data_IF_279957299560
#
_entry.id   IF_279957299560
#
_cell.length_a   1.000
_cell.length_b   1.000
_cell.length_c   1.000
_cell.angle_alpha   90.00
_cell.angle_beta   90.00
_cell.angle_gamma   90.00
#
_symmetry.space_group_name_H-M   'P 1'
#
loop_
_entity.id
_entity.type
_entity.pdbx_description
1 polymer ?
#
# COMPACT_ATOMS: atom_id res chain seq x y z
N UNK A 1 -25.16 -7.92 20.71
CA UNK A 1 -23.42 -8.36 20.60
C UNK A 1 -23.75 -7.48 19.31
N UNK A 2 -21.87 -7.32 19.52
CA UNK A 2 -21.15 -6.16 18.12
C UNK A 2 -21.12 -7.59 17.01
N UNK A 3 -21.07 -7.29 15.71
CA UNK A 3 -20.54 -7.66 14.66
C UNK A 3 -19.49 -7.63 14.23
N UNK A 4 -18.92 -8.83 13.56
CA UNK A 4 -17.74 -9.00 13.02
C UNK A 4 -16.74 -7.62 12.10
N UNK A 5 -17.57 -7.03 11.57
CA UNK A 5 -17.37 -5.30 10.83
C UNK A 5 -16.94 -4.57 12.08
N UNK A 6 -18.03 -3.98 12.39
CA UNK A 6 -17.99 -3.05 13.75
C UNK A 6 -16.76 -3.41 14.23
N UNK A 7 -16.31 -4.66 15.17
CA UNK A 7 -15.54 -5.32 15.63
C UNK A 7 -13.78 -4.87 15.19
N UNK A 8 -13.92 -5.14 13.93
CA UNK A 8 -12.65 -4.58 12.81
C UNK A 8 -12.32 -3.36 13.08
N UNK A 9 -13.63 -2.26 12.71
CA UNK A 9 -13.13 -1.55 12.55
C UNK A 9 -12.76 -0.95 14.09
N UNK A 10 -13.32 -0.90 14.77
CA UNK A 10 -12.52 -0.77 16.49
C UNK A 10 -11.62 -1.05 16.62
N UNK A 11 -11.04 -2.46 16.19
CA UNK A 11 -9.88 -3.34 16.79
C UNK A 11 -8.76 -2.28 15.08
N UNK A 12 -9.01 -1.87 14.33
CA UNK A 12 -8.29 -1.16 13.47
C UNK A 12 -8.18 0.27 13.72
N UNK A 13 -8.82 1.22 14.39
CA UNK A 13 -8.98 2.26 15.15
C UNK A 13 -7.50 2.08 16.32
N UNK A 14 -7.29 0.95 16.92
CA UNK A 14 -7.02 0.50 18.55
C UNK A 14 -5.06 0.49 18.30
N UNK A 15 -5.17 -0.70 17.25
CA UNK A 15 -4.54 -1.45 16.74
C UNK A 15 -3.59 -0.79 15.76
N UNK A 16 -1.97 -0.52 16.25
CA UNK A 16 -0.95 -0.08 14.99
C UNK A 16 -0.87 -0.70 14.06
N UNK A 17 -0.84 -0.07 12.84
CA UNK A 17 -0.60 -0.79 11.54
C UNK A 17 0.64 -2.08 11.32
N UNK A 18 0.21 -3.43 10.66
CA UNK A 18 1.53 -4.15 10.87
C UNK A 18 1.82 -4.65 12.00
N UNK A 19 1.24 -5.06 12.92
CA UNK A 19 1.63 -5.13 13.72
C UNK A 19 0.66 -7.11 14.40
N UNK A 20 2.29 -7.96 13.74
CA UNK A 20 2.20 -9.32 13.58
C UNK A 20 0.98 -10.01 14.80
N UNK A 21 1.65 -9.71 15.80
CA UNK A 21 0.49 -10.14 16.89
C UNK A 21 -0.74 -9.88 16.99
N UNK A 22 -1.03 -8.65 16.84
CA UNK A 22 -2.63 -8.87 16.72
C UNK A 22 -3.42 -9.25 15.22
N UNK A 23 -2.79 -9.26 14.62
CA UNK A 23 -2.85 -9.69 12.86
C UNK A 23 -3.25 -11.30 13.35
N UNK A 24 -2.02 -12.05 13.76
CA UNK A 24 -2.22 -13.48 13.90
C UNK A 24 -3.42 -13.71 15.00
N UNK A 25 -3.58 -12.58 16.44
CA UNK A 25 -5.02 -13.01 16.93
C UNK A 25 -6.21 -12.87 15.90
N UNK A 26 -6.14 -12.38 15.52
CA UNK A 26 -7.44 -11.92 14.24
C UNK A 26 -7.85 -12.67 13.30
N UNK A 27 -6.45 -13.14 13.17
CA UNK A 27 -6.43 -13.87 11.65
C UNK A 27 -7.36 -15.87 11.90
N UNK A 28 -6.62 -16.15 13.70
CA UNK A 28 -7.35 -17.59 14.02
C UNK A 28 -8.50 -17.61 14.94
N UNK A 29 -8.81 -16.08 15.23
CA UNK A 29 -10.09 -15.96 16.27
C UNK A 29 -11.25 -15.73 15.82
N UNK A 30 -10.64 -14.99 14.82
CA UNK A 30 -11.99 -13.07 14.32
C UNK A 30 -12.03 -12.41 15.05
N UNK A 31 -11.97 -11.06 14.73
CA UNK A 31 -12.14 -9.90 15.45
C UNK A 31 -12.94 -9.79 16.46
N UNK A 32 -14.15 -10.37 16.46
CA UNK A 32 -15.05 -10.30 17.59
C UNK A 32 -14.39 -11.00 18.97
N UNK A 33 -13.93 -12.52 18.54
CA UNK A 33 -13.73 -12.93 19.56
C UNK A 33 -12.23 -11.78 20.24
N UNK A 34 -11.81 -11.55 19.74
CA UNK A 34 -10.46 -11.02 20.05
C UNK A 34 -10.80 -9.29 20.74
N UNK A 35 -11.72 -8.74 20.23
CA UNK A 35 -12.30 -7.44 21.02
C UNK A 35 -13.10 -7.99 22.25
N UNK A 36 -13.58 -9.00 22.30
CA UNK A 36 -14.08 -9.58 23.67
C UNK A 36 -13.10 -10.04 24.50
N UNK A 37 -11.99 -10.52 24.25
CA UNK A 37 -11.27 -10.89 25.38
C UNK A 37 -10.29 -9.75 25.70
N UNK A 38 -10.03 -8.80 24.41
CA UNK A 38 -9.54 -7.29 25.43
C UNK A 38 -10.02 -6.73 26.21
N UNK A 39 -11.73 -6.98 25.88
CA UNK A 39 -12.25 -5.59 26.61
C UNK A 39 -12.50 -6.65 28.37
N UNK A 40 -12.96 -7.70 28.05
CA UNK A 40 -13.07 -8.62 29.50
C UNK A 40 -12.44 -9.25 29.97
N UNK A 41 -11.38 -9.55 29.52
CA UNK A 41 -10.38 -10.68 29.77
C UNK A 41 -8.82 -9.82 29.88
N UNK A 42 -8.23 -10.64 30.77
CA UNK A 42 -6.71 -10.07 30.98
C UNK A 42 -5.89 -10.70 30.27
N UNK A 43 -6.19 -11.60 29.42
CA UNK A 43 -5.47 -12.60 28.91
C UNK A 43 -3.95 -12.22 28.08
N UNK A 44 -4.52 -10.93 27.19
CA UNK A 44 -3.27 -10.43 26.55
C UNK A 44 -2.06 -9.32 27.61
N UNK A 45 -2.52 -9.38 28.97
CA UNK A 45 -1.97 -8.82 29.73
C UNK A 45 0.11 -8.30 29.81
N UNK A 46 0.34 -9.57 29.10
CA UNK A 46 1.65 -9.17 29.06
C UNK A 46 2.32 -8.86 27.76
N UNK A 47 1.23 -8.86 26.95
CA UNK A 47 1.40 -7.96 25.87
C UNK A 47 1.98 -5.97 25.68
N UNK A 48 3.16 -6.38 24.98
CA UNK A 48 3.84 -4.74 25.13
C UNK A 48 2.86 -3.45 25.15
N UNK A 49 1.77 -3.87 24.18
CA UNK A 49 0.71 -2.46 23.57
C UNK A 49 -0.29 -2.78 24.27
N UNK A 50 -0.57 -3.75 24.61
CA UNK A 50 -2.26 -4.49 25.44
C UNK A 50 -2.95 -3.15 25.90
N UNK A 51 -2.45 -2.60 26.44
CA UNK A 51 -3.11 -1.57 27.94
C UNK A 51 -3.23 -0.28 27.02
N UNK A 52 -2.39 0.01 25.70
CA UNK A 52 -2.56 1.12 24.86
C UNK A 52 -3.91 0.99 24.00
N UNK A 53 -3.80 -0.51 23.24
CA UNK A 53 -5.27 -1.14 22.53
C UNK A 53 -6.49 -1.04 23.47
N UNK A 54 -6.06 -1.62 24.85
CA UNK A 54 -7.84 -1.71 25.66
C UNK A 54 -8.24 -0.26 26.17
N UNK A 55 -7.24 0.94 25.75
CA UNK A 55 -7.66 2.04 26.23
C UNK A 55 -8.48 2.79 25.48
N UNK A 56 -7.58 2.66 24.06
CA UNK A 56 -8.07 3.09 22.51
C UNK A 56 -9.44 2.38 22.49
N UNK A 57 -9.65 1.27 22.84
CA UNK A 57 -11.05 0.42 22.40
C UNK A 57 -11.90 0.69 23.63
N UNK A 58 -11.73 0.99 24.63
CA UNK A 58 -12.93 1.54 25.56
C UNK A 58 -13.13 3.24 25.47
N UNK A 59 -12.19 3.90 24.88
CA UNK A 59 -12.67 5.37 24.07
C UNK A 59 -13.17 4.74 23.23
N UNK A 60 -13.31 4.30 22.27
CA UNK A 60 -13.82 4.52 20.84
C UNK A 60 -15.40 4.28 20.75
N UNK A 61 -16.30 4.50 19.72
CA UNK A 61 -17.20 4.39 19.78
C UNK A 61 -17.29 4.01 17.83
N UNK A 62 -17.78 2.88 17.31
CA UNK A 62 -17.93 2.87 15.79
C UNK A 62 -19.24 3.46 15.39
N UNK A 63 -19.87 4.29 15.91
CA UNK A 63 -20.54 5.52 15.28
C UNK A 63 -20.21 6.93 14.71
N UNK A 64 -18.80 7.00 15.89
CA UNK A 64 -18.37 8.21 16.12
C UNK A 64 -17.26 7.77 14.56
N UNK A 65 -16.25 6.64 14.25
CA UNK A 65 -15.96 5.98 13.72
C UNK A 65 -16.35 6.00 12.31
N UNK A 66 -17.42 5.43 11.78
CA UNK A 66 -18.53 5.70 11.03
C UNK A 66 -18.71 7.00 10.22
N UNK A 67 -19.10 7.99 11.30
CA UNK A 67 -19.20 9.35 10.89
C UNK A 67 -18.13 10.08 10.49
N UNK A 68 -16.72 9.77 11.02
CA UNK A 68 -15.32 10.29 10.89
C UNK A 68 -15.66 9.85 9.20
N UNK A 69 -15.47 8.28 8.91
CA UNK A 69 -15.63 8.15 7.82
C UNK A 69 -16.40 8.47 6.20
N UNK A 70 -17.50 8.98 6.79
CA UNK A 70 -18.32 9.48 5.70
C UNK A 70 -18.28 11.10 5.78
N UNK A 71 -18.00 11.86 6.71
CA UNK A 71 -17.27 13.29 6.95
C UNK A 71 -16.08 13.21 6.12
N UNK A 72 -15.63 12.26 5.66
CA UNK A 72 -13.99 12.16 4.60
C UNK A 72 -14.14 11.45 3.74
N UNK A 73 -15.47 11.23 3.13
CA UNK A 73 -15.66 10.62 2.05
C UNK A 73 -15.21 9.33 1.77
N UNK A 74 -14.38 8.66 2.64
CA UNK A 74 -14.01 7.22 3.10
C UNK A 74 -14.82 6.07 3.32
N UNK A 75 -14.40 5.08 2.99
CA UNK A 75 -15.28 3.66 3.01
C UNK A 75 -14.13 2.91 3.97
N UNK A 76 -14.14 1.93 4.81
CA UNK A 76 -13.63 1.13 5.27
C UNK A 76 -14.70 -0.28 4.93
N UNK A 77 -12.86 -1.12 4.44
CA UNK A 77 -13.32 -2.05 4.02
C UNK A 77 -12.50 -3.48 4.73
N UNK A 78 -12.90 -4.69 4.86
CA UNK A 78 -11.94 -5.59 5.55
C UNK A 78 -12.14 -7.15 5.16
N UNK A 79 -11.61 -7.86 5.23
CA UNK A 79 -11.61 -9.60 4.79
C UNK A 79 -12.97 -9.69 4.96
N UNK A 80 -13.84 -9.36 5.42
CA UNK A 80 -15.47 -10.01 5.23
C UNK A 80 -16.07 -9.40 4.27
N UNK A 81 -15.39 -8.26 3.67
CA UNK A 81 -16.12 -7.95 1.97
C UNK A 81 -15.67 -8.63 1.16
N UNK A 82 -16.74 -8.76 0.64
CA UNK A 82 -16.39 -9.89 -1.08
C UNK A 82 -15.44 -9.24 -2.59
N UNK A 83 -14.75 -8.47 -1.89
CA UNK A 83 -13.91 -7.55 -2.73
C UNK A 83 -12.56 -7.15 -2.41
N UNK A 84 -12.41 -7.43 -1.00
CA UNK A 84 -11.27 -7.96 -0.38
C UNK A 84 -10.14 -8.55 -0.90
N UNK A 85 -8.83 -7.51 -1.37
CA UNK A 85 -7.66 -8.09 -1.98
C UNK A 85 -7.12 -9.33 -1.62
N UNK A 86 -7.35 -10.68 -1.98
CA UNK A 86 -6.88 -12.04 -1.38
C UNK A 86 -5.39 -11.79 -1.04
N UNK A 87 -4.62 -10.87 -1.91
CA UNK A 87 -3.41 -10.90 -2.00
C UNK A 87 -2.74 -10.30 -0.73
N UNK A 88 -3.87 -9.57 0.17
CA UNK A 88 -3.08 -8.96 1.30
C UNK A 88 -2.84 -9.69 2.26
N UNK A 89 -3.12 -11.15 1.83
CA UNK A 89 -3.52 -12.18 3.35
C UNK A 89 -1.91 -12.72 2.83
N UNK A 90 -1.20 -12.81 1.60
CA UNK A 90 0.01 -13.52 1.80
C UNK A 90 1.03 -12.64 2.97
N UNK A 91 0.90 -11.18 3.86
CA UNK A 91 1.35 -10.43 4.00
C UNK A 91 1.62 -11.06 5.82
N UNK A 92 2.73 -11.32 6.29
CA UNK A 92 3.11 -11.47 7.58
C UNK A 92 2.04 -11.05 8.89
N UNK A 93 1.73 -9.57 8.17
CA UNK A 93 1.04 -9.27 9.06
C UNK A 93 -0.47 -8.66 8.17
N UNK A 94 -1.20 -9.36 7.76
CA UNK A 94 -2.27 -8.65 7.57
C UNK A 94 -3.00 -7.91 7.85
N UNK A 95 -3.55 -6.73 6.78
CA UNK A 95 -4.39 -5.48 7.67
C UNK A 95 -5.56 -5.96 7.99
N UNK A 96 -6.16 -5.29 9.44
CA UNK A 96 -7.52 -5.77 10.35
C UNK A 96 -8.44 -4.79 9.16
N UNK A 97 -8.18 -4.08 8.53
CA UNK A 97 -9.10 -3.62 7.48
C UNK A 97 -8.01 -2.45 6.53
N UNK A 98 -8.91 -1.76 5.44
CA UNK A 98 -8.42 -0.52 4.84
C UNK A 98 -9.00 0.72 4.75
N UNK A 99 -9.17 1.87 4.49
CA UNK A 99 -10.16 3.23 4.05
C UNK A 99 -9.61 2.93 3.09
N UNK A 100 -10.48 3.86 2.22
CA UNK A 100 -10.12 4.07 0.88
C UNK A 100 -11.10 5.05 0.58
N UNK A 101 -10.94 5.90 -0.34
CA UNK A 101 -11.18 7.08 -1.35
C UNK A 101 -11.14 6.89 -2.55
N UNK A 102 -12.63 6.89 -3.75
CA UNK A 102 -12.45 6.98 -4.80
C UNK A 102 -13.15 5.62 -5.68
N UNK A 103 -12.65 5.67 -6.70
CA UNK A 103 -13.44 4.13 -7.40
C UNK A 103 -13.17 2.86 -7.08
N UNK A 104 -13.93 2.53 -6.03
CA UNK A 104 -14.02 1.20 -5.29
C UNK A 104 -13.73 -0.17 -6.24
N UNK A 105 -14.50 -0.21 -7.06
CA UNK A 105 -14.79 -1.10 -8.36
C UNK A 105 -13.26 -1.56 -8.87
N UNK A 106 -12.52 -0.58 -8.87
CA UNK A 106 -11.24 -0.67 -9.51
C UNK A 106 -10.13 -1.94 -8.40
N UNK A 107 -10.44 -2.19 -7.21
CA UNK A 107 -10.46 -3.70 -6.51
C UNK A 107 -10.21 -5.10 -7.08
N UNK A 108 -11.43 -5.26 -7.75
CA UNK A 108 -11.16 -6.26 -9.02
C UNK A 108 -9.96 -6.16 -9.98
N UNK A 109 -9.64 -4.85 -10.66
CA UNK A 109 -8.35 -4.75 -11.32
C UNK A 109 -7.26 -5.51 -10.70
N UNK A 110 -6.82 -5.13 -9.67
CA UNK A 110 -5.51 -4.74 -9.11
C UNK A 110 -4.90 -6.38 -10.01
N UNK A 111 -5.57 -7.54 -10.10
CA UNK A 111 -5.00 -8.77 -10.79
C UNK A 111 -4.30 -8.06 -11.95
N UNK A 112 -4.38 -7.32 -12.63
CA UNK A 112 -3.41 -6.27 -13.75
C UNK A 112 -2.88 -5.25 -13.00
N UNK A 113 -2.12 -5.01 -12.02
CA UNK A 113 -1.35 -4.23 -11.99
C UNK A 113 0.27 -4.03 -11.45
N UNK A 114 1.00 -3.23 -11.19
CA UNK A 114 2.70 -2.87 -11.04
C UNK A 114 2.42 -1.89 -10.20
N UNK A 115 3.55 -1.81 -9.23
CA UNK A 115 3.97 -0.77 -8.54
C UNK A 115 5.67 -0.08 -8.90
N UNK A 116 5.28 1.08 -8.79
CA UNK A 116 6.62 1.76 -9.89
C UNK A 116 7.09 2.63 -8.51
N UNK A 117 8.12 2.56 -7.89
CA UNK A 117 8.66 3.01 -6.41
C UNK A 117 10.03 3.39 -6.66
N UNK A 118 10.40 4.26 -5.87
CA UNK A 118 11.80 4.69 -6.37
C UNK A 118 11.96 5.94 -5.63
N UNK A 119 12.95 6.78 -5.76
CA UNK A 119 13.88 7.97 -5.06
C UNK A 119 12.98 8.86 -4.74
N UNK A 120 12.85 10.07 -3.58
CA UNK A 120 12.22 10.66 -3.57
C UNK A 120 13.17 12.25 -4.37
N UNK A 121 14.29 12.27 -4.49
CA UNK A 121 14.86 12.56 -5.23
C UNK A 121 15.53 12.65 -6.78
N UNK A 122 14.52 11.89 -7.57
CA UNK A 122 15.39 11.37 -8.61
C UNK A 122 15.96 12.33 -9.61
N UNK A 123 16.66 11.53 -10.76
CA UNK A 123 17.05 12.36 -11.76
C UNK A 123 16.18 12.54 -12.71
N UNK A 124 16.26 13.61 -14.09
CA UNK A 124 15.42 13.98 -14.88
C UNK A 124 15.54 12.56 -15.52
N UNK A 125 16.12 11.51 -16.00
CA UNK A 125 15.91 10.32 -16.25
C UNK A 125 15.01 9.72 -15.42
N UNK A 126 15.35 9.37 -14.21
CA UNK A 126 14.24 8.43 -13.35
C UNK A 126 12.76 9.04 -13.84
N UNK A 127 12.91 10.49 -13.55
CA UNK A 127 10.94 10.79 -13.42
C UNK A 127 10.57 10.80 -14.76
N UNK A 128 11.66 10.72 -16.33
CA UNK A 128 11.00 10.87 -17.67
C UNK A 128 10.45 9.01 -17.54
N UNK A 129 11.42 7.90 -16.95
CA UNK A 129 11.27 6.65 -16.96
C UNK A 129 10.19 6.38 -16.18
N UNK A 130 9.69 6.71 -15.03
CA UNK A 130 8.85 6.57 -14.04
C UNK A 130 7.00 7.06 -15.33
N UNK A 131 7.43 8.70 -15.27
CA UNK A 131 6.53 8.65 -16.09
C UNK A 131 6.01 8.29 -17.48
N UNK A 132 7.02 7.95 -18.10
CA UNK A 132 6.70 6.90 -19.57
C UNK A 132 6.31 5.22 -19.10
N UNK A 133 6.82 4.64 -18.29
CA UNK A 133 6.49 3.20 -17.59
C UNK A 133 4.56 3.49 -17.69
N UNK A 134 4.61 4.67 -16.33
CA UNK A 134 2.94 4.49 -16.22
C UNK A 134 2.28 4.49 -16.69
N UNK A 135 2.83 5.91 -18.21
CA UNK A 135 1.96 5.84 -19.47
C UNK A 135 1.52 4.58 -20.06
N UNK A 136 2.74 4.29 -20.62
CA UNK A 136 2.26 2.84 -20.92
C UNK A 136 1.73 1.79 -20.39
N UNK A 137 1.34 2.18 -19.03
CA UNK A 137 0.78 0.92 -18.32
C UNK A 137 -0.73 1.39 -18.17
N UNK A 138 -0.84 2.67 -18.39
CA UNK A 138 -2.34 3.17 -18.44
C UNK A 138 -2.74 2.36 -19.94
N UNK A 139 -2.02 2.47 -21.14
CA UNK A 139 -2.55 2.29 -22.23
C UNK A 139 -2.43 0.55 -22.35
N UNK A 140 -1.95 -0.07 -21.67
CA UNK A 140 -2.16 -1.54 -21.54
C UNK A 140 -3.15 -1.79 -20.59
N UNK A 141 -3.52 -0.63 -19.69
CA UNK A 141 -4.87 -1.21 -19.08
C UNK A 141 -4.55 -2.06 -17.28
N UNK A 142 -3.24 -1.33 -17.80
CA UNK A 142 -2.40 -1.83 -16.27
C UNK A 142 -2.71 -0.97 -15.44
N UNK A 143 -3.24 -1.09 -13.95
CA UNK A 143 -3.48 -0.25 -12.88
C UNK A 143 -1.91 -0.11 -12.40
N UNK A 144 -1.79 1.43 -11.79
CA UNK A 144 -0.39 1.45 -11.48
C UNK A 144 -0.35 2.05 -9.81
N UNK A 145 0.56 1.40 -9.13
CA UNK A 145 0.17 1.14 -7.64
C UNK A 145 1.22 2.22 -7.15
N UNK A 146 1.80 3.14 -6.28
CA UNK A 146 2.46 3.35 -5.75
C UNK A 146 2.20 4.28 -4.18
N UNK A 147 2.90 4.97 -3.82
CA UNK A 147 3.11 5.53 -2.28
C UNK A 147 2.44 6.86 -2.26
N UNK A 148 2.81 7.41 -3.41
CA UNK A 148 2.30 9.04 -3.29
C UNK A 148 3.47 10.15 -2.85
N UNK A 149 4.93 10.10 -2.77
CA UNK A 149 6.06 10.37 -2.01
C UNK A 149 6.74 10.86 -2.91
N UNK A 150 7.08 12.27 -3.10
CA UNK A 150 8.10 12.81 -3.67
C UNK A 150 8.68 12.16 -5.11
N UNK A 151 9.23 12.52 -5.97
CA UNK A 151 9.96 12.19 -7.19
C UNK A 151 9.29 10.89 -7.98
N UNK A 152 10.11 9.65 -8.03
CA UNK A 152 9.18 8.58 -8.53
C UNK A 152 7.76 8.15 -8.73
N UNK A 153 7.72 8.37 -7.42
CA UNK A 153 5.85 7.73 -7.09
C UNK A 153 5.05 9.27 -7.59
N UNK A 154 5.28 10.47 -7.53
CA UNK A 154 4.86 11.25 -7.99
C UNK A 154 4.37 11.38 -9.56
N UNK A 155 5.51 11.04 -10.05
CA UNK A 155 6.11 10.65 -11.55
C UNK A 155 4.89 9.39 -12.07
N UNK A 156 5.03 8.61 -11.43
CA UNK A 156 4.28 7.19 -11.82
C UNK A 156 2.76 7.59 -12.25
N UNK A 157 2.39 8.37 -10.59
CA UNK A 157 0.87 8.59 -10.99
C UNK A 157 0.39 9.70 -11.67
N UNK A 158 1.43 10.61 -12.05
CA UNK A 158 1.22 11.38 -12.90
C UNK A 158 1.25 10.83 -14.01
N UNK A 159 1.86 10.03 -14.60
CA UNK A 159 2.04 9.35 -16.17
C UNK A 159 0.42 8.54 -16.19
N UNK A 160 0.30 7.76 -15.10
CA UNK A 160 -0.87 6.84 -15.70
C UNK A 160 -1.89 7.97 -15.33
N UNK A 161 -2.14 8.90 -14.73
CA UNK A 161 -3.53 9.78 -14.89
C UNK A 161 -3.44 10.40 -15.80
N UNK A 162 -2.42 11.18 -16.45
CA UNK A 162 -2.30 12.12 -17.57
C UNK A 162 -2.27 11.34 -18.72
N UNK A 163 -2.23 9.59 -19.04
CA UNK A 163 -2.63 9.21 -20.33
C UNK A 163 -3.65 8.70 -19.86
N UNK A 164 -4.62 9.22 -19.15
CA UNK A 164 -6.20 8.49 -18.94
C UNK A 164 -6.74 6.87 -18.23
N UNK A 165 -5.38 6.65 -17.83
CA UNK A 165 -5.00 5.57 -16.66
C UNK A 165 -5.83 5.39 -15.45
N UNK A 166 -6.20 4.00 -14.81
CA UNK A 166 -6.10 3.91 -13.72
C UNK A 166 -5.11 4.08 -12.56
N UNK A 167 -4.47 4.57 -11.44
CA UNK A 167 -3.56 4.57 -10.35
C UNK A 167 -3.97 4.35 -9.11
N UNK A 168 -3.48 3.67 -8.37
CA UNK A 168 -3.92 3.67 -6.57
C UNK A 168 -2.67 3.83 -6.13
N UNK A 169 -2.78 5.24 -4.58
CA UNK A 169 -2.32 5.70 -4.38
C UNK A 169 -2.03 4.96 -2.56
N UNK A 170 -1.14 4.27 -2.69
CA UNK A 170 -1.09 4.23 -0.58
C UNK A 170 -0.74 5.50 -0.14
N UNK A 171 -1.48 5.54 0.63
CA UNK A 171 -0.97 6.23 2.05
C UNK A 171 -0.73 6.15 3.45
N UNK A 172 0.46 6.73 3.49
CA UNK A 172 1.20 6.48 5.50
C UNK A 172 0.22 7.03 6.32
N UNK A 173 -0.80 8.03 6.04
CA UNK A 173 -1.14 8.89 6.89
C UNK A 173 -2.36 8.58 6.48
N UNK A 174 -3.79 9.05 7.15
CA UNK A 174 -4.92 9.35 6.48
C UNK A 174 -5.48 10.59 5.65
N UNK A 175 -6.63 10.68 4.94
CA UNK A 175 -6.66 11.67 3.89
C UNK A 175 -7.17 12.86 4.12
N UNK A 176 -7.66 13.44 5.58
CA UNK A 176 -7.48 14.56 5.81
C UNK A 176 -6.31 15.41 6.45
N UNK A 177 -5.39 14.76 5.98
CA UNK A 177 -3.43 15.21 6.31
C UNK A 177 -2.69 14.50 5.33
N UNK A 178 -3.19 14.86 4.00
CA UNK A 178 -2.72 14.39 2.42
C UNK A 178 -0.57 15.18 2.76
N UNK A 179 -0.23 14.10 2.58
CA UNK A 179 1.56 13.67 2.50
C UNK A 179 1.82 13.38 1.28
N UNK A 180 2.74 14.45 0.67
CA UNK A 180 3.08 15.54 0.61
C UNK A 180 2.19 16.18 0.18
N UNK A 181 2.07 17.48 0.73
CA UNK A 181 0.49 18.40 0.37
C UNK A 181 0.61 18.87 -0.90
N UNK A 182 1.99 18.93 -1.60
CA UNK A 182 2.17 19.45 -3.54
C UNK A 182 1.10 18.57 -4.03
N UNK A 183 1.45 17.44 -3.22
CA UNK A 183 -0.09 16.37 -4.23
C UNK A 183 -0.95 16.47 -3.74
N UNK A 184 -1.61 17.10 -3.18
CA UNK A 184 -3.00 17.38 -2.79
C UNK A 184 -4.01 17.19 -4.49
N UNK A 185 -3.64 18.08 -5.01
CA UNK A 185 -4.31 18.20 -6.98
C UNK A 185 -4.43 16.80 -6.81
N UNK A 186 -2.82 16.08 -6.98
CA UNK A 186 -2.94 14.65 -8.03
C UNK A 186 -3.73 13.76 -7.41
N UNK A 187 -3.52 13.42 -6.08
CA UNK A 187 -4.52 12.85 -5.33
C UNK A 187 -5.99 12.93 -5.25
N UNK A 188 -6.80 14.47 -5.53
CA UNK A 188 -8.01 14.66 -6.33
C UNK A 188 -8.13 13.84 -7.75
N UNK A 189 -7.19 13.98 -8.34
CA UNK A 189 -7.13 13.12 -9.58
C UNK A 189 -7.34 11.78 -9.68
N UNK A 190 -6.77 11.19 -8.91
CA UNK A 190 -6.60 9.92 -8.58
C UNK A 190 -7.78 9.55 -8.39
N UNK A 191 -8.63 10.32 -7.38
CA UNK A 191 -9.94 9.25 -6.84
C UNK A 191 -10.73 9.45 -7.96
N UNK A 192 -10.68 9.96 -9.31
CA UNK A 192 -11.81 9.99 -10.32
C UNK A 192 -12.14 8.79 -10.84
N UNK A 193 -10.53 8.29 -11.20
CA UNK A 193 -10.82 6.68 -11.42
C UNK A 193 -9.73 5.98 -10.85
N UNK A 194 -9.19 6.04 -9.95
CA UNK A 194 -8.71 4.90 -8.99
C UNK A 194 -9.15 5.23 -7.58
N UNK A 195 -8.01 4.95 -6.40
CA UNK A 195 -8.03 4.67 -5.44
C UNK A 195 -6.76 5.57 -4.24
N UNK A 196 -7.23 6.10 -3.64
CA UNK A 196 -6.77 5.89 -2.25
C UNK A 196 -6.40 5.07 -1.69
N UNK A 197 -5.52 4.54 -0.77
CA UNK A 197 -6.01 3.83 0.41
C UNK A 197 -4.77 4.20 1.68
N UNK A 198 -5.36 3.82 2.85
CA UNK A 198 -4.69 3.96 3.98
C UNK A 198 -5.06 3.09 4.84
N UNK A 199 -3.97 2.30 5.40
CA UNK A 199 -4.19 1.08 6.97
C UNK A 199 -5.16 2.28 8.32
N UNK A 200 -4.84 3.43 7.99
CA UNK A 200 -5.53 4.08 9.02
C UNK A 200 -6.65 5.07 8.97
N UNK A 201 -7.53 5.82 10.17
CA UNK A 201 -8.10 6.36 9.70
C UNK A 201 -8.10 7.72 9.20
N UNK A 202 -9.13 8.45 8.70
CA UNK A 202 -8.66 9.77 7.58
C UNK A 202 -8.19 11.10 8.67
N UNK A 203 -8.26 11.21 10.00
CA UNK A 203 -8.04 12.20 10.59
C UNK A 203 -6.54 11.57 11.30
N UNK A 204 -5.85 10.53 11.19
CA UNK A 204 -4.69 10.15 11.41
C UNK A 204 -3.64 10.87 11.03
N UNK A 205 -2.41 11.59 11.38
CA UNK A 205 -1.60 11.79 10.78
C UNK A 205 -0.29 10.77 10.55
N UNK A 206 0.39 11.13 9.25
CA UNK A 206 1.36 10.17 8.58
C UNK A 206 2.74 10.57 9.46
N UNK A 207 3.50 9.85 10.38
CA UNK A 207 4.30 9.29 11.09
C UNK A 207 5.81 9.12 9.95
N UNK A 208 7.32 8.65 10.26
CA UNK A 208 8.38 8.46 9.77
C UNK A 208 8.37 7.22 9.76
N UNK A 209 7.93 6.08 10.85
CA UNK A 209 7.81 4.81 10.71
C UNK A 209 6.23 4.29 9.73
N UNK A 210 5.49 5.18 9.73
CA UNK A 210 4.59 4.57 8.85
C UNK A 210 4.79 4.60 7.39
N UNK A 211 5.66 4.61 7.17
CA UNK A 211 6.31 5.08 5.58
C UNK A 211 6.72 3.90 5.45
N UNK A 212 7.19 3.40 6.40
CA UNK A 212 7.97 1.42 5.96
C UNK A 212 7.08 0.73 6.43
N UNK A 213 6.38 0.82 7.22
CA UNK A 213 4.64 0.07 7.05
C UNK A 213 3.75 0.34 6.11
N UNK A 214 3.59 1.08 5.50
CA UNK A 214 2.90 1.36 4.24
C UNK A 214 3.34 0.39 2.72
N UNK A 215 4.69 0.36 2.59
CA UNK A 215 5.67 0.10 1.60
C UNK A 215 5.10 -1.68 1.77
N UNK A 216 4.51 -2.73 2.26
CA UNK A 216 4.17 -3.76 2.41
C UNK A 216 3.18 -4.30 1.87
N UNK A 217 2.12 -3.31 1.92
CA UNK A 217 0.84 -2.73 1.11
C UNK A 217 1.00 -2.73 -0.46
N UNK A 218 2.02 -1.48 -0.47
CA UNK A 218 2.22 -1.44 -2.26
C UNK A 218 2.97 -2.72 -2.65
N UNK A 219 3.60 -3.28 -2.28
CA UNK A 219 4.27 -4.61 -2.82
C UNK A 219 3.29 -5.70 -2.74
N UNK A 220 2.24 -5.56 -1.96
CA UNK A 220 1.08 -7.01 -1.91
C UNK A 220 0.02 -6.90 -2.70
N UNK A 221 -0.72 -5.19 -2.72
CA UNK A 221 -1.32 -5.02 -3.40
C UNK A 221 -1.17 -4.91 -5.13
N UNK A 222 0.22 -5.05 -5.53
CA UNK A 222 0.35 -5.22 -7.14
C UNK A 222 1.24 -6.86 -7.21
N UNK A 223 1.05 -7.01 -8.58
CA UNK A 223 1.65 -8.35 -9.53
C UNK A 223 2.81 -7.92 -9.36
N UNK A 224 3.17 -7.15 -9.72
CA UNK A 224 5.09 -6.81 -9.75
C UNK A 224 5.48 -5.22 -8.82
N UNK A 225 7.07 -5.45 -8.14
CA UNK A 225 7.63 -4.04 -8.40
C UNK A 225 8.39 -3.91 -9.21
N UNK A 226 8.32 -2.53 -9.60
CA UNK A 226 9.60 -1.68 -10.21
C UNK A 226 10.13 -0.66 -9.59
N UNK A 227 11.56 -0.80 -9.31
CA UNK A 227 12.15 0.36 -8.66
C UNK A 227 13.14 0.93 -9.53
N UNK A 228 12.59 2.18 -9.83
CA UNK A 228 13.20 3.09 -11.09
C UNK A 228 14.56 3.24 -10.79
N UNK A 229 14.77 4.56 -9.72
CA UNK A 229 15.95 5.03 -8.87
C UNK A 229 15.90 4.32 -7.12
N UNK A 230 17.17 4.11 -7.04
CA UNK A 230 17.35 4.05 -5.28
C UNK A 230 18.49 4.28 -5.23
N UNK A 231 18.90 4.55 -3.72
CA UNK A 231 19.91 4.51 -3.22
C UNK A 231 19.84 3.73 -2.53
N UNK A 232 21.51 2.91 -1.90
CA UNK A 232 21.57 1.76 -1.99
C UNK A 232 20.64 1.38 -0.08
N UNK A 233 20.95 2.38 0.57
CA UNK A 233 19.57 2.48 1.87
C UNK A 233 18.22 3.25 1.64
N UNK A 234 17.96 3.00 1.01
CA UNK A 234 16.19 3.36 1.05
C UNK A 234 14.89 2.56 1.09
N UNK A 235 13.78 3.60 1.33
CA UNK A 235 12.34 2.86 1.46
C UNK A 235 12.05 1.78 0.34
N UNK A 236 12.24 2.21 -0.92
CA UNK A 236 12.40 1.71 -2.44
C UNK A 236 12.76 0.48 -1.94
N UNK A 237 14.18 0.36 -1.76
CA UNK A 237 14.32 -1.13 -1.55
C UNK A 237 14.09 -1.99 -0.40
N UNK A 238 12.97 -1.59 0.48
CA UNK A 238 12.20 -2.08 1.16
C UNK A 238 11.48 -2.24 1.06
N UNK A 239 10.13 -1.76 -0.27
CA UNK A 239 9.27 -1.97 -0.94
C UNK A 239 9.67 -3.47 -1.67
N UNK A 240 10.91 -3.69 -2.55
CA UNK A 240 11.42 -4.49 -3.62
C UNK A 240 11.21 -5.97 -2.54
N UNK A 241 12.02 -5.94 -1.15
CA UNK A 241 12.13 -7.07 -0.56
C UNK A 241 10.67 -7.25 0.38
N UNK A 242 10.01 -6.52 0.17
CA UNK A 242 8.91 -7.02 1.10
C UNK A 242 7.75 -7.85 -0.35
N UNK A 243 8.17 -6.95 -1.35
CA UNK A 243 7.89 -8.17 -2.49
C UNK A 243 8.25 -9.40 -2.70
N UNK A 244 9.77 -9.43 -2.56
CA UNK A 244 10.38 -10.69 -3.05
C UNK A 244 9.57 -11.60 -1.81
N UNK A 245 9.65 -10.80 -0.55
CA UNK A 245 9.45 -12.07 0.72
C UNK A 245 7.87 -13.07 0.46
N UNK A 246 6.98 -12.33 -0.17
CA UNK A 246 5.64 -13.11 -0.76
C UNK A 246 6.03 -13.48 -1.99
N UNK A 247 6.81 -13.58 -2.49
CA UNK A 247 7.10 -14.08 -3.30
C UNK A 247 6.58 -13.20 -4.77
N UNK A 248 6.54 -11.96 -4.93
CA UNK A 248 6.05 -11.36 -6.18
C UNK A 248 7.67 -10.54 -6.84
N UNK A 249 7.05 -10.77 -8.16
CA UNK A 249 8.53 -10.28 -9.38
C UNK A 249 8.43 -9.34 -8.93
N UNK A 250 10.12 -8.77 -8.91
CA UNK A 250 10.74 -7.56 -8.82
C UNK A 250 11.29 -7.34 -9.72
N UNK A 251 11.44 -5.90 -10.37
CA UNK A 251 12.29 -5.17 -11.47
C UNK A 251 12.85 -4.54 -11.23
N UNK A 252 14.21 -4.23 -11.34
CA UNK A 252 14.92 -3.43 -11.18
C UNK A 252 15.31 -2.38 -12.71
N UNK A 253 14.74 -1.22 -13.30
CA UNK A 253 15.50 -0.53 -14.27
C UNK A 253 17.34 -0.08 -14.01
N UNK A 254 17.91 -0.05 -15.08
CA UNK A 254 19.64 -0.24 -14.96
C UNK A 254 19.34 1.32 -15.46
N UNK A 255 20.54 1.76 -14.73
CA UNK A 255 21.04 3.64 -14.57
C UNK A 255 22.68 2.95 -14.47
N UNK A 256 23.47 4.22 -14.91
CA UNK A 256 24.91 4.47 -15.26
C UNK A 256 25.45 3.90 -13.64
N UNK A 257 26.51 3.05 -13.80
CA UNK A 257 27.46 2.68 -12.54
C UNK A 257 27.84 3.43 -12.24
N UNK A 258 28.14 4.81 -11.99
CA UNK A 258 28.46 5.93 -11.51
C UNK A 258 27.28 7.01 -10.60
N UNK A 259 26.68 6.59 -10.84
CA UNK A 259 25.30 7.53 -10.41
C UNK A 259 24.55 6.69 -8.51
N UNK A 260 24.79 7.43 -7.97
CA UNK A 260 24.15 7.03 -6.55
C UNK A 260 22.92 6.58 -6.39
N UNK A 261 21.95 6.87 -7.43
CA UNK A 261 20.56 6.40 -7.74
C UNK A 261 20.62 5.86 -8.08
N UNK A 262 21.62 5.05 -8.71
CA UNK A 262 21.57 3.70 -9.50
C UNK A 262 21.82 2.46 -8.95
N UNK A 263 22.45 2.65 -7.32
CA UNK A 263 23.26 1.75 -6.94
C UNK A 263 22.46 0.75 -6.22
N UNK A 264 21.18 1.63 -5.64
CA UNK A 264 20.01 0.13 -5.19
C UNK A 264 19.54 -0.65 -5.80
N UNK A 265 19.41 -0.14 -7.30
CA UNK A 265 19.16 -0.89 -8.25
C UNK A 265 20.13 -2.28 -9.04
N UNK A 266 21.38 -1.52 -9.08
CA UNK A 266 22.11 -2.79 -9.25
C UNK A 266 22.44 -3.78 -8.21
N UNK A 267 22.63 -2.88 -6.98
CA UNK A 267 22.34 -4.26 -5.84
C UNK A 267 21.24 -5.10 -5.80
N UNK A 268 20.04 -5.15 -6.06
CA UNK A 268 18.71 -5.57 -6.50
C UNK A 268 18.95 -6.84 -7.27
N UNK A 269 19.39 -6.11 -8.14
CA UNK A 269 20.56 -7.31 -9.36
C UNK A 269 21.28 -8.35 -9.32
N UNK A 270 22.20 -7.40 -8.78
CA UNK A 270 22.98 -8.28 -7.87
C UNK A 270 22.24 -9.27 -6.80
N UNK A 271 22.14 -9.50 -6.26
CA UNK A 271 21.73 -10.19 -4.73
C UNK A 271 20.73 -11.12 -5.60
N UNK A 272 20.28 -10.70 -6.96
CA UNK A 272 19.35 -11.72 -7.50
C UNK A 272 17.59 -11.55 -6.80
N UNK A 273 17.43 -10.14 -6.13
CA UNK A 273 15.99 -9.21 -5.58
C UNK A 273 15.28 -9.28 -6.60
N UNK A 274 16.01 -8.88 -8.21
CA UNK A 274 14.95 -7.91 -9.28
C UNK A 274 15.70 -8.54 -10.41
N UNK A 275 14.88 -8.71 -11.59
CA UNK A 275 15.33 -8.72 -12.78
C UNK A 275 15.21 -6.84 -13.16
N UNK A 276 16.43 -6.80 -14.79
CA UNK A 276 16.22 -6.00 -15.16
C UNK A 276 14.99 -5.76 -15.79
N UNK A 277 14.93 -4.78 -15.88
CA UNK A 277 13.22 -4.34 -17.11
C UNK A 277 13.76 -3.29 -17.63
N UNK A 278 13.24 -2.54 -18.92
CA UNK A 278 13.85 -1.59 -19.72
C UNK A 278 11.94 -0.94 -20.18
N UNK A 279 11.45 -2.23 -20.77
CA UNK A 279 10.06 -1.61 -20.72
C UNK A 279 8.99 -2.18 -20.29
N UNK A 280 7.78 -1.91 -20.41
CA UNK A 280 6.64 -2.66 -19.89
C UNK A 280 6.64 -3.98 -19.78
N UNK A 281 6.22 -4.13 -21.74
CA UNK A 281 6.08 -5.67 -21.97
C UNK A 281 7.27 -6.89 -21.73
N UNK A 282 8.61 -6.46 -21.10
CA UNK A 282 9.09 -7.30 -20.30
C UNK A 282 8.76 -7.90 -19.10
N UNK A 283 8.06 -6.48 -18.29
CA UNK A 283 7.05 -6.90 -17.17
C UNK A 283 5.35 -7.68 -17.19
N UNK A 284 5.00 -7.34 -17.69
CA UNK A 284 4.27 -8.10 -18.77
C UNK A 284 4.17 -10.05 -18.90
N UNK A 285 5.63 -10.20 -19.98
CA UNK A 285 5.74 -11.57 -20.05
C UNK A 285 5.89 -12.30 -18.77
N UNK A 286 6.33 -11.48 -17.65
CA UNK A 286 6.47 -12.30 -16.54
C UNK A 286 4.98 -12.22 -15.45
N UNK A 287 4.50 -11.51 -15.58
CA UNK A 287 2.70 -11.33 -14.60
C UNK A 287 1.77 -11.85 -15.29
N UNK A 288 1.80 -11.75 -16.55
CA UNK A 288 0.88 -12.10 -17.20
C UNK A 288 0.99 -13.80 -17.53
N UNK A 289 -0.50 -15.13 -17.56
CA UNK A 289 -0.26 -16.20 -17.52
C UNK A 289 0.27 -16.48 -18.64
N UNK A 290 0.46 -17.70 -18.77
CA UNK A 290 0.36 -18.13 -20.33
C UNK A 290 -0.75 -18.21 -21.36
N UNK A 291 -1.62 -18.53 -20.80
CA UNK A 291 -2.75 -18.85 -20.84
C UNK A 291 -3.59 -17.21 -21.55
N UNK A 292 -2.90 -16.52 -21.52
CA UNK A 292 -3.77 -14.75 -21.65
C UNK A 292 -2.60 -14.08 -22.58
N UNK A 293 -1.93 -14.91 -22.88
CA UNK A 293 -0.68 -14.18 -24.02
C UNK A 293 -1.16 -14.47 -25.16
#
# INVERSE_FOLDING_TARGET
>A
MIDEKVARLLLFNAISPGNIFWANQIANLGARQVYHKIIKESIYSRISDYQEVKEKLVKSNHLDLTAELRKSDAQFISPADLDWPSNLMDLSAPPIGLVMMGNRDLLANLERSISIVGSRRPTSYGLAVSHKLAADSAAAKVVVISGGAYGIDTAAHKGAVGAGGSSVAILAGGFNHIYPAENKKLFSQITNKGLLIAEVMPTVKSQPNRFLIRNRLIAALSKATVVVEAEFVSGSIRTARDAAEIFRPVFAIPGQISSPLSAGCHRLIADRVADIATTLVEILDVITPLQER
#
